data_IF_997167798871
#
_entry.id   IF_997167798871
#
_cell.length_a   1.000
_cell.length_b   1.000
_cell.length_c   1.000
_cell.angle_alpha   90.00
_cell.angle_beta   90.00
_cell.angle_gamma   90.00
#
_symmetry.space_group_name_H-M   'P 1'
#
loop_
_entity.id
_entity.type
_entity.pdbx_description
1 polymer ?
#
# COMPACT_ATOMS: atom_id res chain seq x y z
N UNK A 1 0.59 -2.18 -7.65
CA UNK A 1 -0.76 -2.21 -8.52
C UNK A 1 -1.16 -3.25 -9.74
N UNK A 2 -1.34 -4.57 -9.46
CA UNK A 2 -1.78 -5.41 -10.68
C UNK A 2 -2.61 -4.66 -11.58
N UNK A 3 -2.19 -4.35 -12.81
CA UNK A 3 -2.82 -3.81 -13.62
C UNK A 3 -3.17 -4.79 -14.79
N UNK A 4 -2.97 -5.99 -15.55
CA UNK A 4 -3.92 -7.35 -16.53
C UNK A 4 -5.38 -7.02 -15.47
N UNK A 5 -6.33 -7.91 -16.69
CA UNK A 5 -7.67 -7.85 -16.33
C UNK A 5 -7.94 -8.94 -15.14
N UNK A 6 -6.54 -9.93 -15.03
CA UNK A 6 -7.69 -11.01 -14.04
C UNK A 6 -6.17 -12.00 -13.66
N UNK A 7 -5.85 -12.09 -11.95
CA UNK A 7 -4.79 -12.52 -11.93
C UNK A 7 -4.40 -13.95 -12.43
N UNK A 8 -3.30 -14.24 -12.49
CA UNK A 8 -3.33 -15.78 -12.96
C UNK A 8 -3.44 -16.66 -11.70
N UNK A 9 -4.30 -17.89 -12.69
CA UNK A 9 -4.97 -18.97 -11.59
C UNK A 9 -3.76 -19.75 -10.91
N UNK A 10 -2.65 -19.70 -11.31
CA UNK A 10 -1.61 -20.46 -10.35
C UNK A 10 -0.99 -19.47 -9.90
N UNK A 11 -1.08 -18.17 -9.76
CA UNK A 11 -0.44 -17.46 -8.88
C UNK A 11 -1.20 -17.10 -7.56
N UNK A 12 -2.79 -17.14 -7.78
CA UNK A 12 -3.62 -17.22 -6.42
C UNK A 12 -3.51 -18.11 -5.94
N UNK A 13 -3.45 -19.29 -6.43
CA UNK A 13 -3.17 -20.82 -6.14
C UNK A 13 -2.02 -20.97 -4.99
N UNK A 14 -1.03 -20.85 -5.95
CA UNK A 14 0.51 -20.89 -4.76
C UNK A 14 0.67 -20.09 -4.13
N UNK A 15 0.14 -18.37 -3.58
CA UNK A 15 0.20 -17.78 -2.86
C UNK A 15 -0.54 -18.23 -1.49
N UNK A 16 -2.26 -19.19 -1.86
CA UNK A 16 -2.52 -19.34 -0.73
C UNK A 16 -3.46 -20.93 -0.44
N UNK A 17 -2.09 -21.51 -1.28
CA UNK A 17 -1.95 -23.08 -1.33
C UNK A 17 -2.20 -23.96 0.06
N UNK A 18 -1.12 -23.08 1.04
CA UNK A 18 -0.74 -23.50 2.76
C UNK A 18 -2.51 -23.78 3.68
N UNK A 19 -3.74 -23.34 3.15
CA UNK A 19 -4.92 -23.48 3.78
C UNK A 19 -5.75 -24.58 3.09
N UNK A 20 -5.15 -24.83 1.92
CA UNK A 20 -5.42 -26.34 1.41
C UNK A 20 -4.82 -27.37 2.03
N UNK A 21 -3.83 -27.27 1.89
CA UNK A 21 -2.84 -28.05 2.84
C UNK A 21 -3.37 -28.78 3.99
N UNK A 22 -3.56 -27.17 5.09
CA UNK A 22 -4.13 -27.31 6.41
C UNK A 22 -4.83 -28.06 5.82
N UNK A 23 -6.09 -27.86 5.54
CA UNK A 23 -7.38 -28.51 5.29
C UNK A 23 -7.49 -30.13 5.30
N UNK A 24 -6.23 -30.52 4.42
CA UNK A 24 -6.13 -31.65 4.02
C UNK A 24 -5.76 -32.62 4.83
N UNK A 25 -4.74 -31.85 5.85
CA UNK A 25 -4.24 -32.33 7.63
C UNK A 25 -5.34 -32.50 8.45
N UNK A 26 -6.06 -31.73 8.31
CA UNK A 26 -7.07 -31.83 9.36
C UNK A 26 -8.29 -32.98 9.07
N UNK A 27 -8.62 -32.91 7.86
CA UNK A 27 -9.01 -34.55 7.73
C UNK A 27 -8.63 -35.71 7.30
N UNK A 28 -7.10 -35.93 7.16
CA UNK A 28 -6.58 -37.22 7.46
C UNK A 28 -6.67 -37.01 8.95
N UNK A 29 -6.90 -36.23 9.83
CA UNK A 29 -6.71 -36.14 11.30
C UNK A 29 -8.02 -37.36 12.05
N UNK A 30 -9.26 -36.38 10.95
CA UNK A 30 -10.67 -36.92 11.84
C UNK A 30 -10.78 -38.17 10.75
N UNK A 31 -10.38 -38.25 9.55
CA UNK A 31 -10.45 -39.84 9.18
C UNK A 31 -9.70 -41.00 9.77
N UNK A 32 -8.32 -40.82 10.57
CA UNK A 32 -7.60 -41.29 11.27
C UNK A 32 -8.15 -41.43 12.59
N UNK A 33 -8.62 -40.95 13.21
CA UNK A 33 -9.50 -41.43 14.07
C UNK A 33 -10.94 -41.62 14.17
N UNK A 34 -11.35 -41.32 13.21
CA UNK A 34 -12.60 -42.64 12.33
C UNK A 34 -12.62 -43.47 12.69
N UNK A 35 -11.19 -44.13 11.40
CA UNK A 35 -10.84 -45.46 11.61
C UNK A 35 -10.00 -46.14 12.74
N UNK A 36 -9.71 -45.82 13.62
CA UNK A 36 -8.82 -46.30 14.75
C UNK A 36 -9.68 -46.54 16.00
N UNK A 37 -11.01 -45.12 16.48
CA UNK A 37 -11.53 -44.95 17.72
C UNK A 37 -12.83 -45.38 17.58
N UNK A 38 -12.84 -45.53 16.14
CA UNK A 38 -15.15 -46.17 15.56
C UNK A 38 -15.66 -44.32 15.62
N UNK A 39 -16.40 -43.99 14.86
CA UNK A 39 -17.73 -43.22 14.58
C UNK A 39 -17.80 -42.70 15.67
N UNK A 40 -17.96 -43.76 17.03
CA UNK A 40 -18.84 -43.23 18.02
C UNK A 40 -18.65 -42.43 18.83
N UNK A 41 -17.10 -42.09 18.95
CA UNK A 41 -16.82 -41.23 20.23
C UNK A 41 -16.59 -40.10 20.04
N UNK A 42 -16.46 -39.27 18.74
CA UNK A 42 -16.59 -37.72 18.25
C UNK A 42 -17.53 -37.20 17.46
N UNK A 43 -19.09 -37.26 17.37
CA UNK A 43 -20.17 -36.40 16.78
C UNK A 43 -20.15 -35.16 17.61
N UNK A 44 -19.59 -34.52 16.27
CA UNK A 44 -19.78 -32.97 15.89
C UNK A 44 -21.23 -32.68 15.36
N UNK A 45 -22.22 -32.05 15.74
CA UNK A 45 -23.64 -32.18 15.20
C UNK A 45 -23.07 -30.65 14.04
N UNK A 46 -23.89 -30.99 12.90
CA UNK A 46 -23.64 -30.23 11.71
C UNK A 46 -24.09 -28.76 11.92
N UNK A 47 -24.80 -28.72 12.75
CA UNK A 47 -25.48 -27.76 12.75
C UNK A 47 -24.90 -26.48 13.47
N UNK A 48 -24.43 -26.58 14.34
CA UNK A 48 -23.23 -25.71 14.89
C UNK A 48 -22.16 -25.00 14.07
N UNK A 49 -21.72 -25.75 13.27
CA UNK A 49 -20.38 -25.80 12.86
C UNK A 49 -21.16 -25.17 11.40
N UNK A 50 -22.05 -25.33 11.06
CA UNK A 50 -22.38 -24.19 10.33
C UNK A 50 -22.74 -22.86 10.17
N UNK A 51 -23.30 -22.67 11.61
CA UNK A 51 -23.38 -21.37 12.23
C UNK A 51 -22.27 -20.65 12.15
N UNK A 52 -21.31 -21.54 12.63
CA UNK A 52 -20.15 -20.55 13.40
C UNK A 52 -19.05 -20.70 11.63
N UNK A 53 -19.53 -21.18 10.58
CA UNK A 53 -19.00 -21.05 9.21
C UNK A 53 -20.05 -19.77 8.99
N UNK A 54 -20.56 -19.42 8.69
CA UNK A 54 -21.73 -18.68 8.88
C UNK A 54 -21.12 -17.14 8.96
N UNK A 55 -21.13 -17.43 10.69
CA UNK A 55 -20.74 -16.44 11.01
C UNK A 55 -19.21 -15.60 10.83
N UNK A 56 -18.61 -16.42 10.50
CA UNK A 56 -17.14 -16.62 9.98
C UNK A 56 -17.25 -15.71 8.57
N UNK A 57 -18.02 -16.35 7.75
CA UNK A 57 -18.12 -15.85 6.20
C UNK A 57 -18.39 -14.40 6.10
N UNK A 58 -19.48 -13.52 7.28
CA UNK A 58 -19.89 -12.20 7.42
C UNK A 58 -19.05 -11.54 8.43
N UNK A 59 -18.41 -12.12 9.39
CA UNK A 59 -17.18 -11.55 9.76
C UNK A 59 -15.64 -11.17 8.66
N UNK A 60 -15.60 -12.04 8.02
CA UNK A 60 -14.48 -11.76 6.83
C UNK A 60 -14.74 -11.19 5.52
N UNK A 61 -16.29 -10.75 5.64
CA UNK A 61 -16.86 -9.98 4.81
C UNK A 61 -16.78 -8.54 4.90
N UNK A 62 -17.18 -8.34 6.36
CA UNK A 62 -16.51 -7.25 6.76
C UNK A 62 -15.33 -6.52 7.15
N UNK A 63 -14.74 -7.41 7.25
CA UNK A 63 -13.38 -6.97 7.50
C UNK A 63 -12.75 -6.67 6.15
N UNK A 64 -12.75 -7.58 5.17
CA UNK A 64 -12.45 -6.95 3.96
C UNK A 64 -12.82 -6.08 3.46
N UNK A 65 -14.34 -5.56 3.47
CA UNK A 65 -14.70 -4.37 3.14
C UNK A 65 -13.99 -3.43 3.59
N UNK A 66 -13.42 -3.47 5.12
CA UNK A 66 -13.07 -1.97 5.62
C UNK A 66 -11.35 -2.24 5.17
N UNK A 67 -11.32 -3.29 4.84
CA UNK A 67 -9.49 -3.33 4.46
C UNK A 67 -9.42 -2.48 2.97
N UNK A 68 -10.51 -2.75 2.30
CA UNK A 68 -10.68 -2.42 0.79
C UNK A 68 -10.99 -0.70 1.04
N UNK A 69 -11.56 -0.43 2.29
CA UNK A 69 -11.89 1.09 2.30
C UNK A 69 -10.50 2.11 2.38
N UNK A 70 -9.60 1.40 3.26
CA UNK A 70 -8.25 1.56 3.81
C UNK A 70 -7.39 1.61 2.30
N UNK A 71 -7.11 0.69 1.38
CA UNK A 71 -6.85 0.67 0.00
C UNK A 71 -7.03 2.02 -0.54
N UNK A 72 -8.25 2.11 -0.84
CA UNK A 72 -8.93 3.16 -1.57
C UNK A 72 -8.63 4.64 -1.22
N UNK A 73 -9.22 4.58 0.08
CA UNK A 73 -8.48 5.78 1.02
C UNK A 73 -7.18 6.28 0.59
N UNK A 74 -6.37 5.29 0.95
CA UNK A 74 -4.49 5.66 -0.15
C UNK A 74 -4.43 5.80 -0.86
N UNK A 75 -5.21 5.80 -2.14
CA UNK A 75 -5.10 5.51 -3.63
C UNK A 75 -5.98 6.80 -3.82
N UNK A 76 -7.00 7.35 -3.09
CA UNK A 76 -7.42 8.97 -3.24
C UNK A 76 -6.27 9.71 -2.47
N UNK A 77 -5.69 9.61 -1.75
CA UNK A 77 -4.96 10.82 -1.00
C UNK A 77 -4.24 10.88 -2.38
N UNK A 78 -2.99 9.93 -2.66
CA UNK A 78 -2.27 9.89 -3.69
C UNK A 78 -2.84 10.40 -5.02
N UNK A 79 -4.07 10.02 -5.43
CA UNK A 79 -4.27 10.76 -6.39
C UNK A 79 -4.68 12.28 -6.15
N UNK A 80 -5.48 12.68 -5.42
CA UNK A 80 -5.32 13.78 -4.66
C UNK A 80 -3.66 14.98 -5.03
N UNK A 81 -2.82 14.54 -4.15
CA UNK A 81 -1.42 14.46 -4.34
C UNK A 81 -1.23 14.72 -5.82
N UNK A 82 -1.42 13.94 -7.04
CA UNK A 82 -1.31 14.92 -8.59
C UNK A 82 -1.43 15.54 -8.90
N UNK A 83 -3.00 15.55 -8.34
CA UNK A 83 -3.92 17.17 -8.99
C UNK A 83 -3.10 18.33 -8.48
N UNK A 84 -2.94 18.25 -6.86
CA UNK A 84 -2.59 19.31 -6.38
C UNK A 84 -1.21 19.65 -6.78
N UNK A 85 0.00 18.34 -7.08
CA UNK A 85 1.28 18.70 -7.62
C UNK A 85 1.40 19.74 -8.50
N UNK A 86 0.42 19.34 -9.71
CA UNK A 86 0.17 20.18 -11.04
C UNK A 86 -0.18 21.35 -10.96
N UNK A 87 -1.04 21.90 -10.08
CA UNK A 87 -1.92 22.87 -9.49
C UNK A 87 -0.88 24.19 -8.85
N UNK A 88 0.34 23.45 -8.50
CA UNK A 88 1.32 23.89 -7.30
C UNK A 88 2.41 24.43 -8.49
N UNK A 89 2.30 23.09 -9.54
CA UNK A 89 3.44 23.90 -10.58
C UNK A 89 2.92 25.05 -11.25
N UNK A 90 1.89 24.86 -11.99
CA UNK A 90 1.02 26.23 -12.11
C UNK A 90 1.07 27.56 -11.97
N UNK A 91 0.74 27.24 -10.56
CA UNK A 91 0.78 28.38 -9.75
C UNK A 91 1.94 29.04 -9.54
N UNK A 92 3.35 28.21 -9.02
CA UNK A 92 4.77 28.82 -9.14
C UNK A 92 5.04 29.69 -10.75
N UNK A 93 4.92 28.82 -11.71
CA UNK A 93 5.31 29.31 -12.74
C UNK A 93 4.49 30.91 -13.36
N UNK A 94 2.88 30.99 -12.79
CA UNK A 94 2.73 32.16 -12.76
C UNK A 94 2.53 32.85 -11.86
N UNK A 95 2.55 32.78 -10.65
CA UNK A 95 2.75 33.41 -9.52
C UNK A 95 3.97 34.56 -9.16
N UNK A 96 5.23 33.33 -9.46
CA UNK A 96 6.60 34.34 -9.57
C UNK A 96 6.65 35.05 -9.95
N UNK A 97 6.49 36.42 -9.91
CA UNK A 97 7.21 37.56 -11.16
C UNK A 97 7.42 38.72 -10.41
N UNK A 98 8.32 39.41 -11.59
CA UNK A 98 8.78 40.64 -11.15
C UNK A 98 8.10 42.02 -10.84
N UNK A 99 6.33 41.50 -11.11
CA UNK A 99 5.00 42.54 -10.77
C UNK A 99 5.13 43.41 -9.49
N UNK A 100 5.77 42.89 -8.47
CA UNK A 100 5.50 43.94 -6.95
C UNK A 100 7.27 43.89 -6.53
N UNK A 101 8.35 43.53 -7.10
CA UNK A 101 9.63 43.32 -7.19
C UNK A 101 10.13 44.95 -6.95
N UNK A 102 10.97 45.69 -6.14
CA UNK A 102 11.23 47.03 -6.09
C UNK A 102 12.75 46.45 -7.05
N UNK A 103 13.43 45.35 -6.71
CA UNK A 103 14.33 45.29 -7.78
C UNK A 103 14.20 43.83 -8.21
N UNK A 104 13.84 44.53 -9.96
CA UNK A 104 13.89 42.87 -10.82
C UNK A 104 14.50 42.22 -10.79
N UNK A 105 14.36 41.07 -10.60
CA UNK A 105 15.50 39.76 -11.08
C UNK A 105 15.37 39.22 -12.58
N UNK A 106 16.91 38.86 -13.09
CA UNK A 106 16.50 38.08 -14.25
C UNK A 106 15.76 36.80 -14.74
N UNK A 107 15.35 37.01 -15.59
CA UNK A 107 14.48 35.47 -16.12
C UNK A 107 14.88 34.01 -15.85
N UNK A 108 16.55 34.34 -15.80
CA UNK A 108 17.33 33.49 -15.44
C UNK A 108 17.05 32.70 -13.99
N UNK A 109 16.79 33.80 -12.96
CA UNK A 109 17.01 33.73 -12.24
C UNK A 109 15.61 33.48 -11.23
N UNK A 110 14.59 33.84 -12.24
CA UNK A 110 13.03 34.13 -11.60
C UNK A 110 13.35 32.81 -12.23
N UNK A 111 13.59 31.69 -13.05
CA UNK A 111 12.92 30.53 -13.62
C UNK A 111 14.25 29.50 -13.02
N UNK A 112 15.07 29.92 -11.99
CA UNK A 112 16.06 28.82 -10.82
C UNK A 112 15.33 28.69 -9.87
N UNK A 113 14.66 29.93 -9.67
CA UNK A 113 13.66 29.78 -8.24
C UNK A 113 12.08 29.48 -8.60
N UNK A 114 12.12 29.52 -9.77
CA UNK A 114 10.74 28.41 -10.48
C UNK A 114 11.01 27.08 -9.99
N UNK A 115 12.48 26.78 -10.54
CA UNK A 115 13.14 25.17 -10.15
C UNK A 115 12.94 24.76 -9.10
N UNK A 116 13.77 25.81 -8.17
CA UNK A 116 13.96 25.24 -6.93
C UNK A 116 12.37 24.96 -5.82
N UNK A 117 11.57 25.83 -6.35
CA UNK A 117 10.17 25.73 -5.81
C UNK A 117 9.57 24.31 -6.12
N UNK A 118 9.59 23.85 -7.19
CA UNK A 118 9.15 22.62 -7.88
C UNK A 118 10.02 21.44 -7.70
N UNK A 119 11.41 21.39 -7.47
CA UNK A 119 11.80 20.39 -7.36
C UNK A 119 12.46 20.06 -5.80
N UNK A 120 11.73 21.44 -4.90
CA UNK A 120 11.89 21.26 -3.34
C UNK A 120 10.48 20.42 -3.19
N UNK A 121 9.20 20.46 -3.70
CA UNK A 121 8.14 19.57 -3.85
C UNK A 121 8.16 18.24 -4.72
N UNK A 122 9.19 17.85 -5.79
CA UNK A 122 9.62 16.66 -5.54
C UNK A 122 10.87 15.80 -4.90
N UNK A 123 11.31 16.89 -4.29
CA UNK A 123 12.03 15.96 -2.99
C UNK A 123 11.13 15.50 -1.76
N UNK A 124 9.96 16.56 -1.21
CA UNK A 124 8.71 16.08 -0.40
C UNK A 124 8.58 15.20 -1.02
N UNK A 125 8.26 14.55 -2.22
CA UNK A 125 7.54 13.62 -2.10
C UNK A 125 8.50 11.99 -2.25
N UNK A 126 9.45 12.58 -2.58
CA UNK A 126 10.51 11.44 -2.44
C UNK A 126 10.39 11.36 -1.21
N UNK A 127 10.29 12.11 -0.37
CA UNK A 127 11.27 11.37 1.40
C UNK A 127 9.42 11.45 1.94
N UNK A 128 8.28 11.14 1.33
CA UNK A 128 6.87 10.63 1.74
C UNK A 128 7.16 8.84 1.52
N UNK A 129 7.07 9.11 -0.01
CA UNK A 129 7.23 8.09 -0.23
C UNK A 129 8.31 6.85 0.07
N UNK A 130 9.31 7.19 0.51
CA UNK A 130 10.30 6.30 0.96
C UNK A 130 9.93 6.22 2.15
N UNK A 131 9.39 7.14 3.20
CA UNK A 131 9.10 6.95 4.12
C UNK A 131 7.65 5.86 4.54
N UNK A 132 6.97 5.82 3.58
CA UNK A 132 6.06 5.04 3.30
C UNK A 132 6.32 3.40 2.97
N UNK A 133 7.26 3.64 2.51
CA UNK A 133 8.26 2.27 1.94
C UNK A 133 8.67 1.47 3.02
N UNK A 134 9.26 2.12 3.85
CA UNK A 134 9.97 1.55 5.21
C UNK A 134 8.97 0.69 6.03
N UNK A 135 9.51 -0.54 6.38
CA UNK A 135 8.97 -1.51 6.57
C UNK A 135 8.40 -1.28 8.30
N UNK A 136 7.35 -1.73 8.89
CA UNK A 136 7.01 -1.96 10.19
C UNK A 136 6.94 -3.53 10.55
N UNK A 137 7.41 -3.56 11.65
CA UNK A 137 6.74 -4.91 12.32
C UNK A 137 5.37 -5.92 12.32
N UNK A 138 5.00 -4.83 11.90
CA UNK A 138 3.30 -5.81 11.61
C UNK A 138 3.18 -6.00 10.31
N UNK A 139 3.92 -5.61 9.47
CA UNK A 139 3.62 -5.91 7.70
C UNK A 139 3.91 -7.06 7.68
N UNK A 140 4.15 -7.17 6.29
CA UNK A 140 4.38 -9.04 5.95
C UNK A 140 5.67 -8.62 5.23
N UNK A 141 7.08 -8.47 6.01
CA UNK A 141 8.14 -8.08 5.40
C UNK A 141 8.85 -8.96 4.84
N UNK A 142 8.87 -10.28 5.36
CA UNK A 142 9.49 -11.31 4.85
C UNK A 142 8.67 -12.59 3.80
N UNK A 143 7.44 -11.84 3.75
CA UNK A 143 6.55 -12.18 2.54
C UNK A 143 6.69 -11.56 1.27
N UNK A 144 7.02 -10.05 1.51
CA UNK A 144 7.04 -9.46 0.83
C UNK A 144 8.88 -9.35 0.00
N UNK A 145 9.92 -9.95 0.95
CA UNK A 145 11.11 -10.15 0.67
C UNK A 145 11.12 -11.53 -0.26
N UNK A 146 10.11 -12.39 -0.09
CA UNK A 146 10.07 -13.80 -0.90
C UNK A 146 9.37 -13.41 -1.80
N UNK A 147 8.52 -12.46 -1.81
CA UNK A 147 7.81 -11.69 -3.15
C UNK A 147 8.67 -11.45 -4.26
N UNK A 148 9.09 -10.16 -3.94
CA UNK A 148 10.53 -10.03 -4.75
C UNK A 148 11.19 -11.05 -5.10
N UNK A 149 11.69 -11.96 -4.51
CA UNK A 149 12.31 -12.92 -5.19
C UNK A 149 11.79 -13.64 -6.41
N UNK A 150 10.51 -13.94 -5.64
CA UNK A 150 9.70 -14.58 -7.44
C UNK A 150 9.62 -13.53 -8.47
N UNK A 151 9.75 -12.11 -7.94
CA UNK A 151 9.15 -11.06 -9.40
C UNK A 151 10.62 -10.04 -9.03
N UNK A 152 12.11 -11.18 -9.46
CA UNK A 152 13.15 -10.72 -9.51
C UNK A 152 13.51 -9.30 -10.46
N UNK A 153 12.09 -8.88 -11.56
CA UNK A 153 12.41 -8.19 -12.16
C UNK A 153 11.47 -6.60 -11.57
N UNK A 154 11.06 -6.73 -10.74
CA UNK A 154 10.34 -5.69 -9.56
C UNK A 154 10.87 -5.28 -9.26
N UNK A 155 12.04 -4.23 -10.15
CA UNK A 155 12.56 -2.87 -9.54
C UNK A 155 11.95 -1.74 -8.47
N UNK A 156 11.29 -2.14 -7.47
CA UNK A 156 10.95 -1.21 -6.34
C UNK A 156 12.18 -0.22 -6.44
N UNK A 157 12.18 0.99 -6.78
CA UNK A 157 13.31 1.97 -6.74
C UNK A 157 13.52 2.06 -5.50
N UNK A 158 12.60 2.31 -4.06
CA UNK A 158 13.17 2.95 -2.70
C UNK A 158 13.60 1.55 -1.82
N UNK A 159 13.61 -0.13 -2.78
CA UNK A 159 14.48 -0.96 -1.76
C UNK A 159 15.54 -0.94 -2.35
N UNK A 160 16.24 -0.69 -3.63
CA UNK A 160 17.62 -0.68 -4.20
C UNK A 160 18.41 0.42 -4.18
N UNK A 161 17.91 1.80 -4.64
CA UNK A 161 18.49 3.25 -4.09
C UNK A 161 18.09 3.62 -2.99
N UNK A 162 19.38 4.02 -2.54
CA UNK A 162 19.43 4.98 -1.08
C UNK A 162 18.53 6.93 -1.31
N UNK A 163 17.62 6.89 -0.74
CA UNK A 163 16.66 8.32 -0.90
C UNK A 163 18.14 9.14 -1.09
N UNK A 164 18.86 9.05 -0.27
CA UNK A 164 19.79 10.67 -0.56
C UNK A 164 20.14 10.78 -1.75
N UNK A 165 20.39 9.48 -2.47
CA UNK A 165 20.69 9.31 -3.88
C UNK A 165 19.93 10.37 -4.95
N UNK A 166 18.60 9.81 -4.43
CA UNK A 166 17.77 10.43 -5.07
C UNK A 166 17.72 12.20 -4.64
N UNK A 167 17.64 12.35 -3.71
CA UNK A 167 17.11 13.47 -3.01
C UNK A 167 18.60 14.42 -3.69
N UNK A 168 19.54 14.46 -4.20
CA UNK A 168 20.73 15.45 -4.62
C UNK A 168 20.47 15.43 -6.19
N UNK A 169 19.53 14.94 -6.44
CA UNK A 169 18.85 15.63 -8.07
C UNK A 169 17.72 16.62 -7.51
N UNK A 170 17.31 16.83 -6.43
CA UNK A 170 15.85 17.92 -6.21
C UNK A 170 16.87 19.00 -5.04
N UNK A 171 17.24 18.85 -4.23
CA UNK A 171 17.78 19.20 -3.01
C UNK A 171 19.81 19.77 -3.49
N UNK A 172 19.94 21.51 -3.22
CA UNK A 172 21.00 21.83 -2.78
C UNK A 172 21.91 20.49 -1.92
N UNK A 173 22.58 21.08 -1.59
CA UNK A 173 23.78 20.12 -0.71
C UNK A 173 23.88 20.72 1.15
N UNK A 174 23.28 22.10 0.75
CA UNK A 174 23.30 22.98 2.56
C UNK A 174 20.95 22.19 2.42
N UNK A 175 20.32 22.24 1.74
CA UNK A 175 19.54 21.41 2.00
C UNK A 175 19.24 20.36 2.40
N UNK A 176 20.38 19.21 2.14
CA UNK A 176 19.79 18.08 2.26
C UNK A 176 20.93 18.15 4.09
N UNK A 177 21.96 18.43 4.04
CA UNK A 177 23.02 18.74 5.15
C UNK A 177 21.36 19.36 6.35
N UNK A 178 20.48 20.17 5.82
CA UNK A 178 19.83 20.49 7.14
C UNK A 178 18.74 19.00 7.26
N UNK A 179 18.86 18.33 6.22
CA UNK A 179 17.65 17.10 6.79
C UNK A 179 18.29 16.04 7.44
N UNK A 180 19.59 16.03 7.88
CA UNK A 180 20.57 14.69 8.31
C UNK A 180 19.90 14.41 9.92
N UNK A 181 19.67 13.58 10.63
CA UNK A 181 19.31 13.51 11.69
C UNK A 181 17.36 13.66 11.81
N UNK A 182 16.93 14.47 11.01
CA UNK A 182 15.55 14.51 11.21
C UNK A 182 14.73 13.52 10.89
N UNK A 183 14.01 13.19 11.79
CA UNK A 183 12.84 12.00 12.06
C UNK A 183 11.99 12.06 11.29
N UNK A 184 11.29 13.06 10.46
CA UNK A 184 10.28 13.30 9.75
C UNK A 184 10.89 14.26 8.50
N UNK A 185 11.81 13.79 7.58
CA UNK A 185 12.04 14.88 6.34
C UNK A 185 10.95 14.86 5.84
N UNK A 186 10.37 14.44 5.41
CA UNK A 186 9.17 15.20 4.50
C UNK A 186 8.71 16.19 5.16
N UNK A 187 8.30 16.89 6.39
CA UNK A 187 7.85 18.07 7.30
C UNK A 187 8.71 18.98 6.97
N UNK A 188 10.22 18.57 7.32
CA UNK A 188 11.36 19.18 7.43
C UNK A 188 10.89 20.07 5.93
N UNK A 189 10.83 19.20 4.64
CA UNK A 189 10.79 20.11 3.07
C UNK A 189 10.00 21.06 3.53
N UNK A 190 8.67 20.77 3.41
CA UNK A 190 7.86 21.52 3.82
C UNK A 190 7.80 22.87 4.31
N UNK A 191 8.38 22.40 5.41
CA UNK A 191 9.04 23.90 6.07
C UNK A 191 9.83 24.83 5.29
N UNK A 192 10.71 23.95 5.03
CA UNK A 192 11.76 24.82 3.94
C UNK A 192 10.87 25.58 2.79
N UNK A 193 9.80 24.59 2.33
CA UNK A 193 9.18 25.30 1.24
C UNK A 193 8.20 26.72 1.40
N UNK A 194 7.46 26.68 2.59
CA UNK A 194 7.00 28.20 2.95
C UNK A 194 8.42 29.32 3.70
N UNK A 195 9.33 28.79 4.62
CA UNK A 195 10.32 29.99 4.16
C UNK A 195 10.55 30.40 3.33
N UNK A 196 11.29 29.90 1.97
CA UNK A 196 11.16 30.35 0.61
C UNK A 196 9.90 30.82 0.16
N UNK A 197 9.09 30.67 0.42
CA UNK A 197 7.82 31.53 -0.31
C UNK A 197 7.74 32.98 0.42
N UNK A 198 7.87 32.60 1.74
CA UNK A 198 8.20 33.79 2.78
C UNK A 198 9.11 34.75 2.15
N UNK A 199 10.89 34.51 1.77
CA UNK A 199 11.70 35.04 1.42
C UNK A 199 11.20 35.85 0.05
N UNK A 200 10.43 34.85 -0.87
CA UNK A 200 9.94 35.49 -1.82
C UNK A 200 8.76 36.72 -1.72
N UNK A 201 8.12 36.70 -0.99
CA UNK A 201 7.00 37.58 -0.65
C UNK A 201 8.01 38.71 -0.55
N UNK A 202 8.89 38.54 0.65
CA UNK A 202 9.47 39.94 1.36
C UNK A 202 10.32 40.72 0.49
N UNK A 203 11.05 39.76 -0.81
CA UNK A 203 11.50 40.44 -2.20
C UNK A 203 10.66 41.14 -3.03
N UNK A 204 9.31 41.26 -2.57
CA UNK A 204 8.09 41.69 -3.82
C UNK A 204 7.94 40.26 -4.97
N UNK A 205 9.05 39.88 -5.18
CA UNK A 205 8.29 38.49 -6.36
C UNK A 205 6.86 37.75 -6.08
N UNK A 206 6.15 37.70 -4.74
CA UNK A 206 5.15 37.33 -4.77
C UNK A 206 4.20 38.57 -4.00
N UNK A 207 3.15 38.61 -3.99
CA UNK A 207 2.02 39.38 -3.23
C UNK A 207 1.54 38.60 -2.23
N UNK A 208 0.76 39.26 -1.72
CA UNK A 208 0.26 38.53 0.13
C UNK A 208 -0.79 37.48 -0.23
N UNK A 209 -1.77 37.54 -1.81
CA UNK A 209 -2.44 36.82 -2.21
C UNK A 209 -2.17 35.78 -2.88
N UNK A 210 -1.63 35.55 -3.55
CA UNK A 210 -0.22 34.54 -4.24
C UNK A 210 0.37 33.58 -2.95
N UNK A 211 0.91 34.54 -2.61
CA UNK A 211 1.59 33.96 -1.02
C UNK A 211 0.27 33.14 -0.46
N UNK A 212 -0.73 33.97 0.19
CA UNK A 212 -1.47 32.82 0.73
C UNK A 212 -2.12 31.92 -0.15
N UNK A 213 -2.03 31.59 -1.50
CA UNK A 213 -2.89 30.61 -2.08
C UNK A 213 -1.87 29.29 -2.32
N UNK A 214 -0.13 29.84 -2.51
CA UNK A 214 0.84 28.95 -2.14
C UNK A 214 1.19 28.53 -0.97
N UNK A 215 0.35 28.56 0.01
CA UNK A 215 0.77 28.64 1.61
C UNK A 215 -0.67 27.44 2.14
N UNK A 216 -1.83 27.83 1.44
CA UNK A 216 -2.89 27.06 1.22
C UNK A 216 -2.80 25.47 0.67
N UNK A 217 -1.42 25.79 -0.53
CA UNK A 217 -1.01 24.16 -1.09
C UNK A 217 -0.58 23.82 -0.64
N UNK A 218 1.08 24.36 0.81
CA UNK A 218 1.56 23.55 1.40
C UNK A 218 0.78 22.99 2.65
N UNK A 219 -0.09 23.63 3.28
CA UNK A 219 -1.26 23.01 3.98
C UNK A 219 -1.78 21.57 3.84
N UNK A 220 -2.22 21.92 2.35
CA UNK A 220 -2.84 21.00 1.75
C UNK A 220 -1.83 19.50 1.55
N UNK A 221 -0.52 20.37 1.53
CA UNK A 221 0.28 18.96 1.36
C UNK A 221 0.59 17.79 3.05
N UNK A 222 0.78 18.94 3.71
CA UNK A 222 0.50 18.46 5.00
C UNK A 222 -0.54 17.73 5.57
N UNK A 223 -1.44 17.75 4.89
CA UNK A 223 -2.66 17.20 5.29
C UNK A 223 -2.58 15.67 4.42
N UNK A 224 -2.44 15.68 3.81
CA UNK A 224 -2.43 14.44 2.27
C UNK A 224 -1.01 13.58 3.53
N UNK A 225 -0.03 14.27 3.44
CA UNK A 225 1.45 13.59 4.13
C UNK A 225 0.66 12.86 5.69
N UNK A 226 0.15 13.72 6.63
CA UNK A 226 -0.49 13.04 7.50
C UNK A 226 -1.92 11.91 7.49
N UNK A 227 -2.69 12.46 6.52
CA UNK A 227 -3.56 10.98 6.16
C UNK A 227 -2.84 9.40 6.03
N UNK A 228 -1.78 9.91 4.90
CA UNK A 228 -1.19 8.75 4.55
C UNK A 228 0.38 8.18 5.84
N UNK A 229 0.46 8.90 6.54
CA UNK A 229 1.01 8.59 7.62
C UNK A 229 0.27 8.04 8.60
N UNK A 230 -1.06 8.26 8.53
CA UNK A 230 -2.21 7.48 9.69
C UNK A 230 -2.46 6.04 9.11
N UNK A 231 -2.43 5.95 7.83
CA UNK A 231 -2.48 4.65 6.89
C UNK A 231 -1.18 3.54 7.60
N UNK A 232 -0.15 4.32 7.49
CA UNK A 232 0.97 3.17 7.53
C UNK A 232 0.94 3.27 8.98
N UNK A 233 0.70 4.14 10.11
CA UNK A 233 1.07 3.71 11.26
C UNK A 233 0.30 3.37 12.31
N UNK A 234 -1.12 3.39 11.81
CA UNK A 234 -2.20 3.02 12.60
C UNK A 234 -3.21 1.79 11.85
N UNK A 235 -2.34 0.60 12.01
CA UNK A 235 -2.96 -0.17 11.74
C UNK A 235 -4.56 -0.76 12.28
N UNK A 236 -5.20 -1.76 11.88
CA UNK A 236 -6.39 -2.42 12.65
C UNK A 236 -5.53 -3.13 13.14
N UNK A 237 -6.70 -3.41 14.76
CA UNK A 237 -6.63 -3.39 16.23
C UNK A 237 -6.43 -5.25 15.90
N UNK A 238 -5.17 -5.71 16.71
CA UNK A 238 -4.10 -7.00 16.35
C UNK A 238 -5.41 -8.09 16.64
N UNK A 239 -6.49 -7.92 17.03
CA UNK A 239 -7.99 -8.68 17.14
C UNK A 239 -8.58 -9.33 15.70
N UNK A 240 -8.35 -8.00 15.09
CA UNK A 240 -9.17 -8.42 13.54
C UNK A 240 -7.77 -8.94 12.37
N UNK A 241 -6.94 -9.48 12.90
CA UNK A 241 -5.94 -10.25 12.58
C UNK A 241 -5.49 -11.75 13.29
N UNK A 242 -5.57 -11.65 14.45
CA UNK A 242 -5.62 -12.84 15.05
C UNK A 242 -7.40 -13.54 15.25
N UNK A 243 -7.94 -12.95 15.42
CA UNK A 243 -9.32 -13.91 15.67
C UNK A 243 -10.12 -14.44 14.44
N UNK A 244 -10.09 -13.82 13.11
CA UNK A 244 -10.23 -14.96 11.96
C UNK A 244 -9.20 -16.21 11.89
N UNK A 245 -8.31 -15.98 11.85
CA UNK A 245 -7.11 -17.01 11.70
C UNK A 245 -7.45 -18.17 12.66
N UNK A 246 -7.91 -17.78 14.20
CA UNK A 246 -8.34 -18.45 14.76
C UNK A 246 -9.53 -19.35 14.70
N UNK A 247 -10.52 -18.88 14.36
CA UNK A 247 -11.73 -19.43 14.21
C UNK A 247 -11.53 -20.10 12.73
N UNK A 248 -10.70 -20.20 11.30
CA UNK A 248 -10.74 -20.59 10.73
C UNK A 248 -10.18 -22.24 10.88
N UNK A 249 -8.47 -21.82 11.44
CA UNK A 249 -8.20 -22.71 12.32
C UNK A 249 -8.92 -24.06 13.14
N UNK A 250 -9.75 -23.35 13.70
CA UNK A 250 -11.05 -23.80 14.65
C UNK A 250 -12.06 -25.11 13.92
N UNK A 251 -12.86 -23.94 13.12
CA UNK A 251 -13.72 -24.36 11.53
C UNK A 251 -12.83 -25.67 11.24
N UNK A 252 -12.19 -25.56 10.75
CA UNK A 252 -11.05 -26.19 9.72
C UNK A 252 -10.80 -27.60 10.54
N UNK A 253 -10.66 -27.64 11.53
CA UNK A 253 -10.54 -29.00 12.67
C UNK A 253 -11.99 -29.65 13.05
N UNK A 254 -12.93 -28.42 13.34
CA UNK A 254 -14.33 -29.29 13.03
C UNK A 254 -15.06 -29.82 12.31
N UNK A 255 -14.76 -28.84 10.92
CA UNK A 255 -15.87 -29.45 9.99
C UNK A 255 -15.46 -30.83 9.47
N UNK A 256 -14.47 -31.76 9.13
CA UNK A 256 -13.94 -32.88 8.78
C UNK A 256 -14.75 -34.23 9.65
N UNK A 257 -14.78 -33.85 11.28
CA UNK A 257 -15.62 -34.53 11.95
C UNK A 257 -17.61 -34.44 11.99
N UNK A 258 -18.11 -33.18 11.76
CA UNK A 258 -19.14 -32.97 10.97
C UNK A 258 -19.40 -33.50 9.96
N UNK A 259 -18.69 -33.77 8.70
CA UNK A 259 -19.22 -34.19 7.45
C UNK A 259 -18.92 -35.66 7.37
N UNK A 260 -18.54 -36.97 9.03
CA UNK A 260 -18.24 -38.10 8.17
C UNK A 260 -19.25 -38.83 8.43
N UNK A 261 -20.78 -38.38 9.16
CA UNK A 261 -21.95 -39.35 8.82
C UNK A 261 -22.58 -39.12 7.87
N UNK A 262 -22.52 -37.58 7.36
CA UNK A 262 -23.36 -37.36 6.04
C UNK A 262 -22.52 -37.99 5.03
N UNK A 263 -21.08 -38.06 4.74
CA UNK A 263 -20.67 -38.81 3.63
C UNK A 263 -20.73 -39.92 4.02
N UNK A 264 -20.72 -40.86 5.24
CA UNK A 264 -20.92 -42.37 5.17
C UNK A 264 -21.94 -42.65 4.91
N UNK A 265 -23.38 -41.75 5.22
CA UNK A 265 -24.76 -42.23 4.94
C UNK A 265 -24.90 -42.51 3.21
N UNK A 266 -24.29 -41.70 2.04
CA UNK A 266 -24.39 -41.81 1.04
C UNK A 266 -23.46 -43.21 0.26
N UNK A 267 -22.13 -43.37 1.01
CA UNK A 267 -21.20 -44.55 0.84
C UNK A 267 -19.91 -45.13 1.54
N UNK A 268 -19.73 -46.09 2.16
CA UNK A 268 -18.31 -46.21 2.74
C UNK A 268 -17.35 -46.01 2.07
N UNK A 269 -17.15 -46.19 0.97
CA UNK A 269 -16.12 -45.09 -0.07
C UNK A 269 -16.11 -43.62 -0.01
N UNK A 270 -17.09 -42.90 0.26
CA UNK A 270 -17.46 -41.73 -0.07
C UNK A 270 -17.06 -40.74 0.98
N UNK A 271 -16.68 -41.59 2.54
CA UNK A 271 -16.26 -41.00 3.54
C UNK A 271 -14.55 -39.79 2.98
N UNK A 272 -13.94 -40.85 1.91
CA UNK A 272 -12.50 -39.67 1.48
C UNK A 272 -12.56 -38.65 1.13
N UNK A 273 -14.07 -38.47 0.29
CA UNK A 273 -14.64 -37.13 -0.04
C UNK A 273 -14.14 -36.00 0.77
N UNK A 274 -14.22 -36.30 1.99
CA UNK A 274 -13.83 -35.05 3.28
C UNK A 274 -12.56 -34.43 3.19
N UNK A 275 -11.98 -35.50 2.49
CA UNK A 275 -10.02 -34.56 2.50
C UNK A 275 -10.17 -33.45 1.03
N UNK A 276 -11.02 -33.08 0.10
CA UNK A 276 -10.57 -32.34 -0.78
C UNK A 276 -11.76 -31.33 -0.65
N UNK A 277 -13.12 -31.61 0.08
CA UNK A 277 -14.07 -30.75 0.71
C UNK A 277 -13.77 -30.07 1.96
N UNK A 278 -12.92 -30.40 2.92
CA UNK A 278 -12.63 -29.69 3.61
C UNK A 278 -11.28 -28.79 3.53
N UNK A 279 -10.87 -29.56 2.49
CA UNK A 279 -9.33 -28.98 1.68
C UNK A 279 -9.83 -27.71 1.04
N UNK A 280 -10.82 -27.53 0.47
CA UNK A 280 -11.42 -26.67 -0.50
C UNK A 280 -11.67 -25.45 0.69
N UNK A 281 -12.66 -25.65 1.22
CA UNK A 281 -13.37 -24.73 2.26
C UNK A 281 -12.52 -24.04 2.95
N UNK A 282 -11.26 -24.63 3.49
CA UNK A 282 -10.66 -24.15 4.65
C UNK A 282 -9.44 -22.94 3.31
N UNK A 283 -9.27 -23.72 2.07
CA UNK A 283 -8.80 -22.68 1.84
C UNK A 283 -9.50 -21.48 0.82
N UNK A 284 -10.62 -21.72 0.62
CA UNK A 284 -11.46 -20.19 0.74
C UNK A 284 -11.80 -19.60 1.81
N UNK A 285 -11.51 -19.99 2.78
CA UNK A 285 -11.66 -18.71 3.90
C UNK A 285 -10.51 -18.12 4.19
N UNK A 286 -9.23 -19.08 4.28
CA UNK A 286 -7.79 -18.71 4.23
C UNK A 286 -7.53 -17.22 3.26
N UNK A 287 -8.23 -17.92 2.02
CA UNK A 287 -7.61 -17.12 0.60
C UNK A 287 -8.28 -15.47 1.00
N UNK A 288 -9.97 -15.85 1.41
CA UNK A 288 -10.72 -14.33 2.04
C UNK A 288 -9.87 -13.70 2.88
N UNK A 289 -9.56 -14.62 4.08
CA UNK A 289 -8.70 -13.65 5.25
C UNK A 289 -7.55 -13.06 4.21
N UNK A 290 -6.74 -13.87 3.38
CA UNK A 290 -5.30 -12.94 2.49
C UNK A 290 -4.88 -12.05 2.06
N UNK A 291 -6.67 -11.74 1.12
CA UNK A 291 -6.89 -10.56 0.52
C UNK A 291 -7.32 -9.83 1.63
N UNK A 292 -8.07 -9.62 2.82
CA UNK A 292 -8.14 -8.79 3.68
C UNK A 292 -6.98 -8.08 4.04
N UNK A 293 -5.93 -8.66 4.46
CA UNK A 293 -4.63 -8.58 4.96
C UNK A 293 -3.31 -7.98 4.71
N UNK A 294 -3.72 -8.45 3.27
CA UNK A 294 -2.83 -7.60 2.13
C UNK A 294 -3.15 -6.53 2.06
N UNK A 295 -4.56 -5.58 2.02
CA UNK A 295 -5.59 -5.06 1.44
C UNK A 295 -5.35 -3.83 2.83
N UNK A 296 -4.94 -4.34 3.77
CA UNK A 296 -4.79 -3.39 4.88
C UNK A 296 -3.77 -2.52 4.93
N UNK A 297 -2.42 -2.75 3.94
CA UNK A 297 -1.22 -2.35 4.50
C UNK A 297 -0.85 -2.06 2.49
N UNK A 298 -1.24 -0.72 2.02
CA UNK A 298 -1.44 -0.39 0.78
C UNK A 298 0.25 -0.15 0.49
N UNK A 299 1.34 -0.13 1.41
CA UNK A 299 2.43 0.59 0.94
C UNK A 299 3.13 -0.42 0.96
N UNK A 300 3.26 -1.70 1.45
CA UNK A 300 4.60 -2.18 1.36
C UNK A 300 5.36 -2.48 -0.14
N UNK A 301 5.20 -2.74 -1.26
CA UNK A 301 5.65 -2.63 -2.27
C UNK A 301 5.52 -4.21 -3.36
N UNK A 302 3.58 -3.94 -2.36
CA UNK A 302 3.11 -5.60 -3.45
C UNK A 302 2.43 -5.39 -4.59
N UNK A 303 1.72 -6.46 -4.91
CA UNK A 303 0.76 -6.20 -6.27
C UNK A 303 -0.28 -5.76 -5.85
N UNK A 304 -0.53 -6.00 -4.48
CA UNK A 304 -2.57 -5.27 -3.82
C UNK A 304 -1.90 -3.67 -3.66
N UNK A 305 -0.82 -2.90 -3.89
CA UNK A 305 -0.54 -1.76 -3.22
C UNK A 305 -1.03 -0.98 -3.95
N UNK A 306 -0.80 0.25 -3.79
CA UNK A 306 -1.19 1.50 -4.22
C UNK A 306 0.50 1.71 -5.34
N UNK A 307 0.11 2.36 -6.67
CA UNK A 307 1.54 2.23 -7.36
C UNK A 307 2.26 3.81 -6.64
N UNK A 308 2.71 4.31 -5.98
CA UNK A 308 3.00 5.10 -5.53
C UNK A 308 4.55 5.36 -5.67
N UNK A 309 5.03 4.62 -6.66
CA UNK A 309 6.68 4.85 -7.46
C UNK A 309 5.87 5.02 -8.61
N UNK A 310 5.13 4.88 -9.13
CA UNK A 310 4.81 5.26 -10.65
C UNK A 310 4.44 7.03 -10.50
N UNK A 311 2.67 6.63 -9.49
CA UNK A 311 2.47 8.40 -9.33
C UNK A 311 3.22 9.14 -9.53
N UNK A 312 4.90 9.11 -8.62
CA UNK A 312 5.77 10.00 -8.01
C UNK A 312 6.09 10.74 -9.37
N UNK A 313 6.77 9.46 -10.36
CA UNK A 313 7.13 9.16 -11.80
C UNK A 313 6.33 10.08 -12.44
N UNK A 314 5.15 9.77 -12.69
CA UNK A 314 3.96 10.85 -13.32
C UNK A 314 4.46 11.80 -13.07
N UNK A 315 4.11 12.79 -11.64
CA UNK A 315 4.16 14.09 -11.20
C UNK A 315 5.04 14.08 -11.50
N UNK A 316 6.73 13.71 -11.07
CA UNK A 316 8.54 14.05 -11.57
C UNK A 316 8.12 14.18 -13.22
N UNK A 317 7.43 13.60 -14.14
CA UNK A 317 7.23 13.79 -15.72
C UNK A 317 6.78 15.26 -15.92
N UNK A 318 5.43 15.20 -15.64
CA UNK A 318 4.19 16.74 -15.94
C UNK A 318 5.33 17.63 -15.08
N UNK A 319 5.81 18.06 -13.92
CA UNK A 319 6.46 19.29 -13.60
C UNK A 319 7.58 19.39 -14.35
N UNK A 320 8.30 18.11 -14.43
CA UNK A 320 9.80 18.87 -15.18
C UNK A 320 9.60 19.29 -16.61
N UNK A 321 8.01 18.35 -17.19
CA UNK A 321 7.99 19.15 -19.02
C UNK A 321 7.29 20.67 -18.44
N UNK A 322 6.68 21.00 -17.69
CA UNK A 322 5.70 22.36 -17.37
C UNK A 322 6.92 23.07 -17.24
N UNK A 323 8.49 22.72 -16.27
CA UNK A 323 9.23 23.77 -16.35
C UNK A 323 10.09 23.58 -17.75
N UNK A 324 9.73 22.85 -18.37
CA UNK A 324 10.84 22.81 -19.74
C UNK A 324 12.26 22.46 -19.40
N UNK A 325 12.53 21.46 -18.17
CA UNK A 325 13.46 20.81 -18.28
C UNK A 325 14.22 19.85 -19.61
N UNK A 326 15.67 19.79 -19.76
CA UNK A 326 16.16 19.39 -20.87
C UNK A 326 15.95 17.49 -20.38
N UNK A 327 16.21 17.26 -19.31
CA UNK A 327 15.83 15.81 -18.93
C UNK A 327 14.74 15.66 -17.93
N UNK A 328 13.85 14.53 -18.78
CA UNK A 328 12.70 14.27 -18.46
C UNK A 328 12.68 12.49 -17.75
N UNK A 329 12.61 11.81 -17.14
CA UNK A 329 12.50 10.96 -16.79
C UNK A 329 11.44 9.87 -17.74
N UNK A 330 12.06 8.89 -18.06
CA UNK A 330 10.99 7.79 -18.61
C UNK A 330 10.12 7.36 -17.49
N UNK A 331 7.94 6.87 -18.09
CA UNK A 331 7.57 6.71 -17.39
C UNK A 331 7.62 4.88 -17.35
N UNK A 332 7.35 4.84 -15.64
CA UNK A 332 7.69 3.44 -15.14
C UNK A 332 6.59 2.62 -16.06
N UNK A 333 7.16 1.21 -16.46
CA UNK A 333 6.64 0.50 -17.29
C UNK A 333 6.18 -1.02 -16.48
N UNK A 334 4.91 -1.73 -16.74
CA UNK A 334 4.59 -2.44 -15.79
C UNK A 334 5.64 -3.34 -16.16
N UNK A 335 5.56 -4.35 -14.93
CA UNK A 335 6.51 -5.13 -14.95
C UNK A 335 6.23 -6.68 -14.59
N UNK A 336 6.12 -7.67 -15.30
CA UNK A 336 4.83 -8.43 -14.55
C UNK A 336 3.66 -8.22 -14.54
N UNK A 337 2.92 -7.35 -15.03
CA UNK A 337 1.72 -7.16 -14.71
C UNK A 337 1.63 -5.83 -13.72
N UNK A 338 2.17 -5.58 -12.78
CA UNK A 338 2.44 -4.70 -12.27
C UNK A 338 3.15 -3.37 -12.25
N UNK A 339 2.16 -2.37 -11.45
CA UNK A 339 3.09 -1.25 -11.23
C UNK A 339 3.49 -0.67 -10.10
N UNK A 340 4.30 -0.24 -9.59
CA UNK A 340 5.24 0.04 -8.54
C UNK A 340 4.50 1.60 -8.18
#
# INVERSE_FOLDING_TARGET
MYTERRYGYWTTINWSRRGFFFGVFTSLVALGCYFVVGAKCFFVPWQPVLLVGTALAFYLGFKNNASYDRLWEARKIWGAIINNSRSFAAMVLGFVTNLHAPDSVSEKELHAIKRRLIFRHLAWLTCLRYQLRTPRKWEHTEETERFNKYFPNLKTPELHVKMDEVLQEFLSAEEMADLEGKSNKATQVLTAQTLDLQHLRERGLLDDFRHMELQKFVSMMYDEQGKSERIKNFPFPRQYATVPLLLIKFMSFLLPFALIEDFEKVGPNFVWMIIPFNGIVTWVFILMEMIGDYSENPFEGTYNDVPISNISRTIEIDLKEMLREAKIPEPLQPVDGMLM
#
